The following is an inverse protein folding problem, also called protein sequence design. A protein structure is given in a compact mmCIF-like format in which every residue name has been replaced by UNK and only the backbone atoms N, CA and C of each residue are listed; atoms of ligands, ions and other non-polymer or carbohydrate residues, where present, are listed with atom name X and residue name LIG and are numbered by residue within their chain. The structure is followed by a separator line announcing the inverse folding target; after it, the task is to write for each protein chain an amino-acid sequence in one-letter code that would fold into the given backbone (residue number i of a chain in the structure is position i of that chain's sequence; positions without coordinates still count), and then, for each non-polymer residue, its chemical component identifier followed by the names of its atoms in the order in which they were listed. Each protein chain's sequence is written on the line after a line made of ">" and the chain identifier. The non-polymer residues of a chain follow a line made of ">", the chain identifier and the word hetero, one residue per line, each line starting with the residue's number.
data_IF_322989142640
#
_entry.id   IF_322989142640
#
_cell.length_a   1.000
_cell.length_b   1.000
_cell.length_c   1.000
_cell.angle_alpha   90.00
_cell.angle_beta   90.00
_cell.angle_gamma   90.00
#
_symmetry.space_group_name_H-M   'P 1'
#
loop_
_entity.id
_entity.type
_entity.pdbx_description
1 polymer ?
#
# COMPACT_ATOMS: atom_id res chain seq x y z
N UNK A 1 10.80 12.62 -3.21
CA UNK A 1 9.32 11.63 -3.31
C UNK A 1 8.35 12.12 -3.57
N UNK A 2 7.51 11.44 -3.74
CA UNK A 2 6.25 11.07 -4.90
C UNK A 2 4.90 11.58 -4.37
N UNK A 3 4.35 12.25 -5.04
CA UNK A 3 2.49 12.26 -4.18
C UNK A 3 1.45 11.83 -5.59
N UNK A 4 0.51 11.15 -4.72
CA UNK A 4 -0.39 10.09 -5.78
C UNK A 4 -1.98 11.14 -4.97
N UNK A 5 -2.82 11.47 -5.53
CA UNK A 5 -3.98 12.02 -5.35
C UNK A 5 -5.04 10.99 -5.51
N UNK A 6 -6.00 10.96 -5.14
CA UNK A 6 -7.23 10.23 -5.17
C UNK A 6 -6.94 8.57 -5.09
N UNK A 7 -6.36 8.57 -3.27
CA UNK A 7 -5.82 6.93 -3.30
C UNK A 7 -6.80 6.74 -1.74
N UNK A 8 -7.27 5.65 -1.67
CA UNK A 8 -8.54 5.41 -0.50
C UNK A 8 -6.81 4.56 0.73
N UNK A 9 -7.13 4.59 1.56
CA UNK A 9 -6.63 3.97 2.75
C UNK A 9 -7.37 2.78 3.35
N UNK A 10 -7.02 1.62 3.35
CA UNK A 10 -7.85 0.94 4.54
C UNK A 10 -9.75 0.70 3.76
N UNK A 11 -10.27 1.05 4.75
CA UNK A 11 -11.72 1.19 4.60
C UNK A 11 -12.36 2.50 4.31
N UNK A 12 -11.67 3.61 4.37
CA UNK A 12 -12.04 5.26 4.07
C UNK A 12 -12.67 5.17 2.64
N UNK A 13 -13.68 5.77 3.24
CA UNK A 13 -15.07 6.38 2.22
C UNK A 13 -14.01 7.43 1.00
N UNK A 14 -13.21 8.18 2.03
CA UNK A 14 -12.68 9.36 1.22
C UNK A 14 -11.72 9.50 0.96
N UNK A 15 -11.26 9.48 -0.61
CA UNK A 15 -9.90 9.92 -1.17
C UNK A 15 -9.47 10.76 -0.61
N UNK A 16 -7.75 10.71 -0.44
CA UNK A 16 -6.62 11.50 0.01
C UNK A 16 -5.73 11.18 -0.78
N UNK A 17 -4.62 12.30 -0.27
CA UNK A 17 -2.99 12.34 -0.85
C UNK A 17 -2.06 11.15 -0.30
N UNK A 18 -1.56 10.24 -1.00
CA UNK A 18 -0.42 9.78 -0.63
C UNK A 18 1.14 10.09 -0.39
N UNK A 19 1.61 10.15 -0.04
CA UNK A 19 3.12 10.56 -0.22
C UNK A 19 4.24 9.79 0.26
N UNK A 20 4.85 8.98 -0.96
CA UNK A 20 6.27 8.08 -0.56
C UNK A 20 7.46 8.97 -0.74
N UNK A 21 7.97 8.89 0.00
CA UNK A 21 9.61 9.50 0.62
C UNK A 21 10.40 8.01 1.28
N UNK A 22 11.62 8.30 1.13
CA UNK A 22 13.08 7.39 1.47
C UNK A 22 12.72 7.34 2.85
N UNK A 23 11.84 8.02 3.77
CA UNK A 23 11.66 7.85 5.26
C UNK A 23 10.62 7.09 5.67
N UNK A 24 9.48 6.68 4.93
CA UNK A 24 8.78 6.55 4.81
C UNK A 24 7.15 6.82 3.98
N UNK A 25 5.92 6.54 4.11
CA UNK A 25 4.79 7.19 3.47
C UNK A 25 4.29 7.88 4.40
N UNK A 26 3.46 8.79 4.17
CA UNK A 26 2.01 9.35 4.45
C UNK A 26 1.12 9.67 3.77
N UNK A 27 -0.52 9.19 4.25
CA UNK A 27 -1.56 9.60 3.72
C UNK A 27 -1.99 10.23 4.84
N UNK A 28 -3.29 11.24 3.99
CA UNK A 28 -4.18 11.97 4.58
C UNK A 28 -5.25 12.68 3.53
N UNK A 29 -6.39 12.49 4.23
CA UNK A 29 -7.47 13.94 3.19
C UNK A 29 -7.32 14.58 3.36
N UNK A 30 -8.03 15.16 2.16
CA UNK A 30 -8.29 16.99 2.33
C UNK A 30 -9.07 17.48 3.91
N UNK A 31 -9.93 17.18 4.37
CA UNK A 31 -10.83 17.60 5.52
C UNK A 31 -10.21 17.13 6.56
N UNK A 32 -9.48 16.29 7.05
CA UNK A 32 -8.92 15.32 8.22
C UNK A 32 -7.47 16.27 8.59
N UNK A 33 -7.39 16.26 9.55
CA UNK A 33 -6.22 16.94 10.25
C UNK A 33 -5.38 15.60 10.82
N UNK A 34 -5.71 14.21 10.84
CA UNK A 34 -5.04 13.08 11.26
C UNK A 34 -4.20 12.35 9.75
N UNK A 35 -2.90 12.35 10.02
CA UNK A 35 -1.85 12.16 8.74
C UNK A 35 -1.79 10.76 9.07
N UNK A 36 -1.99 9.78 8.74
CA UNK A 36 -1.61 8.29 8.27
C UNK A 36 0.20 8.12 8.35
N UNK A 37 1.08 7.91 9.14
CA UNK A 37 2.38 8.08 8.78
C UNK A 37 3.27 6.58 9.54
N UNK A 38 3.56 5.92 8.57
CA UNK A 38 4.55 4.92 8.35
C UNK A 38 5.80 5.24 8.06
N UNK A 39 6.78 4.79 8.65
CA UNK A 39 8.05 5.02 8.41
C UNK A 39 8.72 3.44 7.58
N UNK A 40 9.55 3.83 6.96
CA UNK A 40 10.59 2.98 5.83
C UNK A 40 10.90 1.86 6.78
N UNK A 41 11.21 1.66 8.19
CA UNK A 41 11.97 0.62 8.93
C UNK A 41 11.02 0.10 9.19
N UNK A 42 9.78 0.27 9.30
CA UNK A 42 8.96 -0.79 9.30
C UNK A 42 7.82 -1.94 8.66
N UNK A 43 8.72 -1.51 7.31
CA UNK A 43 8.16 -1.92 6.00
C UNK A 43 8.74 -3.31 6.11
N UNK A 44 8.15 -4.51 5.50
CA UNK A 44 8.56 -5.76 6.00
C UNK A 44 8.62 -6.34 4.04
N UNK A 45 7.07 -5.89 3.40
CA UNK A 45 7.28 -6.14 2.43
C UNK A 45 6.52 -5.09 1.35
N UNK A 46 6.64 -4.85 0.16
CA UNK A 46 5.45 -4.13 -0.45
C UNK A 46 5.16 -5.08 -1.91
N UNK A 47 3.45 -5.38 -1.52
CA UNK A 47 2.72 -6.06 -2.67
C UNK A 47 1.85 -5.26 -3.56
N UNK A 48 1.89 -5.10 -4.96
CA UNK A 48 0.99 -4.96 -6.11
C UNK A 48 0.13 -6.01 -6.12
N UNK A 49 -1.46 -5.66 -6.24
CA UNK A 49 -2.40 -6.91 -6.32
C UNK A 49 -3.43 -6.46 -7.16
N UNK A 50 -3.95 -7.01 -7.99
CA UNK A 50 -5.20 -6.91 -8.83
C UNK A 50 -6.25 -7.08 -7.88
N UNK A 51 -7.19 -6.34 -7.46
CA UNK A 51 -8.63 -6.42 -6.49
C UNK A 51 -9.20 -6.18 -7.76
N UNK A 52 -10.79 -6.23 -7.32
CA UNK A 52 -12.19 -6.28 -7.91
C UNK A 52 -12.08 -4.50 -8.62
N UNK A 53 -11.77 -3.70 -7.19
CA UNK A 53 -11.46 -2.43 -7.75
C UNK A 53 -10.19 -1.99 -8.52
N UNK A 54 -9.91 -2.29 -9.50
CA UNK A 54 -8.46 -2.20 -9.81
C UNK A 54 -7.34 -2.74 -9.15
N UNK A 55 -6.51 -1.97 -8.83
CA UNK A 55 -5.27 -2.28 -7.96
C UNK A 55 -4.92 -1.93 -6.56
N UNK A 56 -3.96 -2.58 -5.94
CA UNK A 56 -4.20 -1.99 -4.77
C UNK A 56 -2.46 -2.35 -4.18
N UNK A 57 -2.06 -1.11 -3.44
CA UNK A 57 -1.15 -1.36 -3.29
C UNK A 57 -0.77 -1.83 -1.63
N UNK A 58 -0.29 -2.90 -0.93
CA UNK A 58 -0.13 -3.69 0.05
C UNK A 58 1.21 -3.67 0.77
N UNK A 59 1.59 -2.88 1.97
CA UNK A 59 2.57 -2.55 2.71
C UNK A 59 2.09 -3.51 4.02
N UNK A 60 2.69 -4.72 4.24
CA UNK A 60 3.06 -5.09 4.92
C UNK A 60 4.13 -5.21 5.88
N UNK A 61 3.72 -4.25 7.01
CA UNK A 61 5.12 -4.14 8.61
C UNK A 61 5.44 -5.38 9.16
N UNK A 62 6.64 -4.78 9.60
CA UNK A 62 7.12 -5.84 10.81
C UNK A 62 6.03 -6.64 11.84
N UNK A 63 5.51 -5.47 12.55
CA UNK A 63 4.44 -5.55 13.43
C UNK A 63 3.18 -6.58 12.95
N UNK A 64 2.93 -7.75 11.64
CA UNK A 64 2.48 -8.23 11.76
C UNK A 64 1.13 -7.29 10.71
N UNK A 65 1.17 -6.02 11.00
CA UNK A 65 -0.45 -5.53 9.96
C UNK A 65 -0.15 -4.74 9.32
N UNK A 66 -0.86 -4.70 8.20
CA UNK A 66 -0.75 -4.14 6.64
C UNK A 66 -1.43 -3.05 6.76
N UNK A 67 -0.67 -1.92 5.94
CA UNK A 67 -1.56 -0.62 5.08
C UNK A 67 -1.90 -1.19 4.08
N UNK A 68 -2.72 -0.83 3.27
CA UNK A 68 -3.41 -0.60 2.29
C UNK A 68 -3.96 0.42 1.14
N UNK A 69 -3.33 0.50 0.52
CA UNK A 69 -4.11 1.84 -0.70
C UNK A 69 -4.22 1.53 -2.23
N UNK A 70 -5.72 1.91 -2.25
CA UNK A 70 -6.04 1.99 -3.85
C UNK A 70 -6.60 2.95 -4.33
N UNK A 71 -6.37 2.62 -5.86
CA UNK A 71 -6.57 3.99 -7.00
C UNK A 71 -5.63 4.24 -7.61
N UNK A 72 -4.65 3.10 -7.30
CA UNK A 72 -3.39 3.88 -8.15
C UNK A 72 -2.94 3.56 -10.22
N UNK A 73 -2.27 4.26 -10.64
CA UNK A 73 -2.06 4.00 -11.83
C UNK A 73 -0.85 3.43 -11.55
N UNK A 74 -0.24 2.48 -12.93
CA UNK A 74 0.86 1.11 -12.27
C UNK A 74 2.15 1.39 -12.81
N UNK A 75 2.37 2.80 -13.40
CA UNK A 75 3.60 2.73 -14.63
C UNK A 75 4.64 3.42 -13.28
N UNK A 76 5.01 4.25 -12.57
CA UNK A 76 5.22 4.85 -11.86
C UNK A 76 5.88 4.14 -10.31
N UNK A 77 5.24 3.53 -9.68
CA UNK A 77 5.07 2.43 -8.50
C UNK A 77 6.39 1.80 -8.48
N UNK A 78 6.95 0.78 -9.29
CA UNK A 78 7.84 -0.27 -8.73
C UNK A 78 9.24 0.71 -8.65
N UNK A 79 9.54 1.54 -9.81
CA UNK A 79 10.83 2.38 -9.50
C UNK A 79 11.23 3.26 -7.86
N UNK A 80 9.61 3.96 -8.05
CA UNK A 80 9.65 4.67 -6.47
C UNK A 80 10.15 3.72 -5.48
N UNK A 81 9.14 2.49 -5.14
CA UNK A 81 9.40 1.43 -4.03
C UNK A 81 11.03 0.79 -3.86
N UNK A 82 11.67 0.21 -5.27
CA UNK A 82 13.00 0.05 -5.31
C UNK A 82 14.00 1.22 -5.22
N UNK A 83 13.77 2.11 -5.53
CA UNK A 83 14.89 3.08 -5.06
C UNK A 83 14.49 4.02 -3.39
N UNK A 84 13.60 4.20 -2.86
CA UNK A 84 13.24 4.47 -1.69
C UNK A 84 13.12 3.32 -0.84
N UNK A 85 13.04 2.53 -1.10
CA UNK A 85 13.42 1.39 0.35
C UNK A 85 13.59 0.27 -0.44
N UNK A 86 14.31 0.01 -1.03
CA UNK A 86 15.04 -1.21 -1.85
C UNK A 86 14.31 -2.29 -1.47
N UNK A 87 13.13 -2.57 -1.74
CA UNK A 87 12.47 -3.75 -1.70
C UNK A 87 11.75 -3.97 -3.22
N UNK A 88 11.55 -5.07 -3.35
CA UNK A 88 10.60 -5.44 -4.57
C UNK A 88 9.24 -5.15 -4.39
N UNK A 89 8.82 -4.35 -5.66
CA UNK A 89 7.25 -4.22 -5.74
C UNK A 89 6.98 -5.77 -6.17
N UNK A 90 6.27 -6.55 -5.88
CA UNK A 90 5.69 -7.97 -6.08
C UNK A 90 4.64 -7.98 -6.31
N UNK A 91 4.09 -8.39 -7.94
CA UNK A 91 2.91 -8.66 -8.51
C UNK A 91 2.25 -9.79 -7.93
N UNK A 92 0.98 -9.77 -7.37
CA UNK A 92 0.31 -10.85 -6.86
C UNK A 92 -0.88 -10.86 -7.85
N UNK A 93 -1.33 -11.92 -8.53
CA UNK A 93 -2.85 -12.12 -8.57
C UNK A 93 -3.57 -12.86 -8.16
N UNK A 94 -4.82 -12.06 -8.04
CA UNK A 94 -5.98 -12.87 -7.39
C UNK A 94 -6.37 -14.21 -8.33
N UNK A 95 -5.73 -14.81 -7.59
CA UNK A 95 -6.04 -16.39 -8.45
C UNK A 95 -7.84 -16.63 -8.06
N UNK A 96 -8.27 -16.12 -9.04
CA UNK A 96 -9.91 -16.66 -9.00
C UNK A 96 -10.56 -18.02 -9.12
N UNK A 97 -10.22 -18.52 -8.56
CA UNK A 97 -10.32 -20.02 -8.15
C UNK A 97 -10.92 -20.10 -6.40
N UNK A 98 -11.87 -19.49 -6.27
CA UNK A 98 -13.05 -19.48 -5.04
C UNK A 98 -11.74 -20.36 -3.55
N UNK A 99 -10.85 -20.11 -3.03
CA UNK A 99 -10.42 -20.90 -2.27
C UNK A 99 -9.32 -19.67 -1.10
N UNK A 100 -10.30 -19.05 -0.52
CA UNK A 100 -9.88 -18.26 0.68
C UNK A 100 -10.10 -19.10 1.87
N UNK A 101 -9.23 -20.07 1.96
CA UNK A 101 -8.63 -20.82 3.20
C UNK A 101 -7.23 -21.20 2.98
N UNK A 102 -6.48 -20.38 4.11
CA UNK A 102 -5.23 -20.25 3.30
C UNK A 102 -4.72 -19.40 4.73
N UNK A 103 -4.50 -19.95 5.95
CA UNK A 103 -3.22 -19.48 6.71
C UNK A 103 -3.80 -17.93 7.31
N UNK A 104 -4.44 -18.13 8.37
CA UNK A 104 -4.17 -17.07 9.57
C UNK A 104 -3.16 -17.44 10.34
N UNK A 105 -2.06 -17.39 9.81
CA UNK A 105 -0.42 -17.27 10.57
C UNK A 105 -0.46 -16.65 12.25
N UNK A 106 -1.57 -17.35 12.82
CA UNK A 106 -1.30 -16.79 14.26
C UNK A 106 0.61 -17.30 14.84
N UNK A 107 0.95 -16.43 15.19
CA UNK A 107 2.24 -16.43 16.33
C UNK A 107 2.62 -15.07 16.73
#
# INVERSE_FOLDING_TARGET
>A
SKQFENIYYGLSNYPGILKLAPSGLGWKTADSENIVTISADEFKKIQWMRVARDYQLKVALKNGSAARFDGFNFESLREIIRTNYKLNLETKELSVRGGNWGKTDFQ
#
